data_IF_098692001971
#
_entry.id   IF_098692001971
#
_cell.length_a   1.000
_cell.length_b   1.000
_cell.length_c   1.000
_cell.angle_alpha   90.00
_cell.angle_beta   90.00
_cell.angle_gamma   90.00
#
_symmetry.space_group_name_H-M   'P 1'
#
loop_
_entity.id
_entity.type
_entity.pdbx_description
1 polymer ?
#
# COMPACT_ATOMS: atom_id res chain seq x y z
N UNK A 1 25.20 6.63 -3.53
CA UNK A 1 25.84 6.05 -4.03
C UNK A 1 26.20 7.23 -5.23
N UNK A 2 26.37 8.33 -5.78
CA UNK A 2 26.57 8.95 -6.85
C UNK A 2 27.99 8.30 -7.86
N UNK A 3 27.68 7.63 -8.77
CA UNK A 3 28.55 6.69 -9.79
C UNK A 3 28.21 7.75 -11.12
N UNK A 4 29.66 8.59 -11.06
CA UNK A 4 29.82 8.88 -12.73
C UNK A 4 30.35 7.67 -13.82
N UNK A 5 29.69 7.64 -15.11
CA UNK A 5 30.03 6.63 -15.63
C UNK A 5 30.59 7.94 -16.82
N UNK A 6 31.96 7.09 -17.47
CA UNK A 6 32.14 7.69 -18.83
C UNK A 6 31.09 7.14 -20.17
N UNK A 7 30.80 8.41 -20.47
CA UNK A 7 29.75 7.76 -21.56
C UNK A 7 30.68 6.81 -22.89
N UNK A 8 31.83 6.38 -22.71
CA UNK A 8 32.28 5.38 -23.35
C UNK A 8 31.94 4.20 -22.58
N UNK A 9 32.11 3.91 -21.18
CA UNK A 9 31.94 3.05 -20.61
C UNK A 9 30.03 2.86 -20.59
N UNK A 10 29.65 3.39 -20.54
CA UNK A 10 28.00 3.41 -20.59
C UNK A 10 27.46 2.39 -21.98
N UNK A 11 27.91 3.36 -22.88
CA UNK A 11 28.03 2.81 -24.16
C UNK A 11 28.26 1.52 -24.67
N UNK A 12 30.01 0.70 -23.58
CA UNK A 12 30.42 0.06 -23.97
C UNK A 12 29.33 -1.55 -23.30
N UNK A 13 28.58 -1.35 -21.99
CA UNK A 13 27.31 -1.58 -20.94
C UNK A 13 26.77 -1.99 -21.80
N UNK A 14 26.24 -1.13 -22.64
CA UNK A 14 24.39 -1.34 -23.73
C UNK A 14 24.95 -2.73 -24.87
N UNK A 15 26.10 -2.62 -25.25
CA UNK A 15 26.58 -3.80 -26.25
C UNK A 15 26.74 -4.92 -25.43
N UNK A 16 26.42 -5.10 -24.42
CA UNK A 16 26.34 -6.66 -23.63
C UNK A 16 25.62 -7.48 -24.25
N UNK A 17 26.01 -8.41 -24.53
CA UNK A 17 25.03 -9.87 -25.64
C UNK A 17 24.13 -10.47 -23.93
N UNK A 18 23.08 -11.03 -24.58
CA UNK A 18 22.26 -11.93 -24.30
C UNK A 18 22.85 -12.92 -23.36
N UNK A 19 23.60 -13.73 -23.88
CA UNK A 19 24.68 -14.93 -23.01
C UNK A 19 25.72 -13.99 -21.63
N UNK A 20 25.99 -12.59 -22.13
CA UNK A 20 26.70 -12.12 -21.02
C UNK A 20 25.80 -11.48 -20.06
N UNK A 21 25.16 -10.97 -20.58
CA UNK A 21 23.78 -10.54 -19.24
C UNK A 21 23.14 -11.50 -18.59
N UNK A 22 23.16 -12.27 -18.91
CA UNK A 22 22.48 -13.92 -18.75
C UNK A 22 23.18 -14.81 -17.65
N UNK A 23 24.72 -14.12 -17.81
CA UNK A 23 25.92 -15.44 -17.00
C UNK A 23 26.70 -13.97 -16.34
N UNK A 24 26.81 -14.49 -14.61
CA UNK A 24 27.87 -13.49 -14.01
C UNK A 24 29.34 -13.77 -14.67
N UNK A 25 29.57 -14.44 -14.71
CA UNK A 25 31.12 -15.01 -15.19
C UNK A 25 31.33 -14.36 -16.31
N UNK A 26 30.38 -14.47 -17.30
CA UNK A 26 30.73 -13.79 -18.43
C UNK A 26 30.50 -12.65 -18.51
N UNK A 27 29.99 -11.80 -18.10
CA UNK A 27 29.39 -10.35 -17.31
C UNK A 27 30.73 -9.72 -17.17
N UNK A 28 31.19 -10.32 -15.87
CA UNK A 28 32.68 -10.14 -15.33
C UNK A 28 34.12 -10.25 -16.04
N UNK A 29 33.68 -11.08 -16.88
CA UNK A 29 35.29 -11.15 -17.82
C UNK A 29 35.21 -9.97 -18.73
N UNK A 30 34.22 -9.53 -19.25
CA UNK A 30 34.35 -8.44 -20.24
C UNK A 30 34.33 -7.06 -19.49
N UNK A 31 33.18 -6.87 -18.71
CA UNK A 31 32.85 -5.46 -17.47
C UNK A 31 33.88 -6.29 -16.27
N UNK A 32 34.27 -4.76 -16.16
CA UNK A 32 35.34 -5.17 -14.61
C UNK A 32 35.42 -3.42 -14.00
N UNK A 33 34.34 -4.02 -12.50
CA UNK A 33 34.12 -2.94 -11.78
C UNK A 33 33.14 -3.30 -10.66
N UNK A 34 32.29 -2.59 -9.90
CA UNK A 34 31.20 -2.77 -8.93
C UNK A 34 29.89 -3.60 -9.68
N UNK A 35 29.64 -4.21 -9.53
CA UNK A 35 28.10 -5.30 -9.49
C UNK A 35 27.47 -5.39 -8.54
N UNK A 36 25.88 -5.18 -8.41
CA UNK A 36 24.95 -5.53 -7.59
C UNK A 36 24.03 -6.59 -8.07
N UNK A 37 24.55 -7.45 -7.77
CA UNK A 37 23.82 -8.96 -8.21
C UNK A 37 22.79 -9.49 -7.45
N UNK A 38 21.77 -9.94 -7.92
CA UNK A 38 21.14 -10.20 -6.57
C UNK A 38 20.92 -12.02 -6.71
N UNK A 39 20.99 -13.01 -5.32
CA UNK A 39 20.77 -14.44 -5.60
C UNK A 39 20.21 -14.73 -5.95
N UNK A 40 19.93 -15.71 -7.30
CA UNK A 40 19.32 -16.58 -7.67
C UNK A 40 17.79 -17.21 -6.76
N UNK A 41 16.73 -16.75 -7.68
CA UNK A 41 15.55 -17.62 -6.94
C UNK A 41 15.77 -18.84 -6.81
N UNK A 42 15.19 -19.81 -5.73
CA UNK A 42 15.35 -21.13 -5.63
C UNK A 42 14.16 -21.74 -6.83
N UNK A 43 14.76 -22.82 -7.72
CA UNK A 43 13.97 -23.25 -8.59
C UNK A 43 14.36 -23.30 -9.61
N UNK A 44 13.31 -22.93 -10.29
CA UNK A 44 13.21 -22.72 -12.04
C UNK A 44 12.74 -21.37 -12.66
N UNK A 45 13.09 -20.75 -11.44
CA UNK A 45 12.21 -19.31 -11.33
C UNK A 45 13.55 -18.17 -12.15
N UNK A 46 13.84 -17.35 -13.42
CA UNK A 46 14.21 -16.81 -13.63
C UNK A 46 14.65 -15.24 -13.32
N UNK A 47 15.77 -14.98 -12.26
CA UNK A 47 15.92 -13.20 -11.61
C UNK A 47 16.59 -13.86 -10.25
N UNK A 48 16.68 -12.60 -9.77
CA UNK A 48 17.19 -12.53 -8.20
C UNK A 48 16.54 -11.71 -7.72
N UNK A 49 16.62 -11.69 -6.39
CA UNK A 49 15.69 -10.63 -5.32
C UNK A 49 16.61 -9.87 -4.58
N UNK A 50 16.44 -8.52 -4.61
CA UNK A 50 17.39 -7.44 -4.05
C UNK A 50 16.52 -7.37 -2.47
N UNK A 51 17.26 -7.88 -1.34
CA UNK A 51 16.49 -8.06 -0.19
C UNK A 51 17.08 -7.13 1.06
N UNK A 52 18.05 -6.39 0.45
CA UNK A 52 18.40 -5.84 1.51
C UNK A 52 19.12 -4.23 0.47
N UNK A 53 18.24 -3.25 0.25
CA UNK A 53 18.09 -2.04 -0.24
C UNK A 53 17.23 -1.56 0.51
N UNK A 54 17.26 -1.02 2.27
CA UNK A 54 16.35 0.10 2.38
C UNK A 54 16.60 1.30 1.57
N UNK A 55 15.98 2.03 0.53
CA UNK A 55 17.01 2.82 0.06
C UNK A 55 16.12 4.39 0.98
N UNK A 56 16.81 4.66 1.85
CA UNK A 56 15.85 5.73 2.51
C UNK A 56 15.16 7.34 1.77
N UNK A 57 15.96 7.31 0.62
CA UNK A 57 15.48 8.13 -0.55
C UNK A 57 16.10 7.50 -1.93
N UNK A 58 15.41 7.47 -2.60
CA UNK A 58 15.82 6.87 -4.16
C UNK A 58 15.65 8.21 -4.73
N UNK A 59 16.77 9.07 -5.55
CA UNK A 59 17.15 9.93 -6.49
C UNK A 59 17.19 8.97 -7.44
N UNK A 60 16.55 9.41 -8.39
CA UNK A 60 17.01 8.51 -10.46
C UNK A 60 16.92 10.20 -10.99
N UNK A 61 18.20 10.50 -11.34
CA UNK A 61 18.52 11.46 -12.39
C UNK A 61 18.55 11.17 -13.70
N UNK A 62 17.31 11.59 -14.25
CA UNK A 62 18.39 11.41 -15.93
C UNK A 62 18.17 12.83 -16.78
N UNK A 63 19.83 13.08 -16.84
CA UNK A 63 20.31 14.06 -17.83
C UNK A 63 20.16 13.84 -19.40
N UNK A 64 19.18 14.34 -20.20
CA UNK A 64 19.24 13.99 -21.25
C UNK A 64 19.34 15.09 -22.44
N UNK A 65 19.61 14.85 -23.55
CA UNK A 65 19.62 16.27 -24.10
C UNK A 65 17.87 15.48 -25.04
N UNK A 66 17.31 16.74 -24.92
CA UNK A 66 16.32 16.61 -26.18
C UNK A 66 16.41 17.13 -27.22
N UNK A 67 15.79 16.50 -28.34
CA UNK A 67 16.23 17.20 -29.52
C UNK A 67 14.96 16.68 -30.25
N UNK A 68 14.33 17.79 -30.44
CA UNK A 68 12.66 18.09 -31.09
C UNK A 68 13.25 19.26 -32.57
N UNK A 69 12.29 18.96 -33.81
CA UNK A 69 12.14 19.74 -34.74
C UNK A 69 12.39 21.50 -34.24
N UNK A 70 11.56 21.55 -33.05
CA UNK A 70 11.91 23.01 -32.30
C UNK A 70 12.50 23.29 -31.70
N UNK A 71 13.80 22.37 -30.77
CA UNK A 71 14.64 23.19 -29.53
C UNK A 71 15.88 22.09 -29.81
N UNK A 72 17.24 23.09 -29.98
CA UNK A 72 18.06 22.58 -30.26
C UNK A 72 19.09 22.48 -28.64
N UNK A 73 19.24 21.63 -28.14
CA UNK A 73 19.92 20.88 -27.00
C UNK A 73 19.24 21.95 -25.95
N UNK A 74 18.33 21.67 -25.37
CA UNK A 74 17.72 21.90 -23.57
C UNK A 74 18.33 20.47 -22.85
N UNK A 75 19.38 20.98 -22.09
CA UNK A 75 19.56 20.36 -21.07
C UNK A 75 18.61 19.75 -20.38
N UNK A 76 17.91 18.61 -20.28
CA UNK A 76 16.88 18.49 -19.76
C UNK A 76 16.85 17.55 -18.31
N UNK A 77 16.62 17.82 -17.75
CA UNK A 77 16.66 17.18 -16.02
C UNK A 77 15.94 16.35 -15.51
N UNK A 78 15.43 14.98 -15.57
CA UNK A 78 14.25 14.38 -15.22
C UNK A 78 14.94 13.79 -13.78
N UNK A 79 14.22 14.30 -12.83
CA UNK A 79 14.32 13.75 -11.42
C UNK A 79 13.26 13.16 -11.16
N UNK A 80 13.15 11.61 -10.78
CA UNK A 80 12.63 10.48 -10.13
C UNK A 80 12.78 10.61 -8.82
N UNK A 81 11.76 11.07 -7.69
CA UNK A 81 11.94 11.00 -6.40
C UNK A 81 11.10 9.97 -5.60
N UNK A 82 11.58 8.96 -5.14
CA UNK A 82 10.89 7.88 -3.74
C UNK A 82 11.34 7.92 -2.57
N UNK A 83 10.74 8.47 -1.68
CA UNK A 83 10.86 8.62 -0.02
C UNK A 83 10.92 7.56 1.10
N UNK A 84 11.67 7.03 1.82
CA UNK A 84 11.04 6.66 2.46
C UNK A 84 9.95 7.33 3.63
N UNK A 85 9.96 8.47 3.82
CA UNK A 85 8.91 9.01 4.63
C UNK A 85 7.30 9.71 3.92
N UNK A 86 7.78 10.06 3.03
CA UNK A 86 6.68 10.03 1.88
C UNK A 86 6.67 9.08 0.46
N UNK A 87 6.24 7.62 0.97
CA UNK A 87 6.31 6.46 -0.03
C UNK A 87 5.35 6.73 -1.07
N UNK A 88 5.79 7.16 -2.30
CA UNK A 88 4.47 7.46 -3.49
C UNK A 88 3.86 6.46 -4.04
N UNK A 89 2.82 6.27 -4.34
CA UNK A 89 2.17 5.14 -4.77
C UNK A 89 2.80 5.23 -6.17
N UNK A 90 3.46 3.51 -6.65
CA UNK A 90 3.37 3.80 -7.70
C UNK A 90 2.55 3.66 -8.90
N UNK A 91 3.07 4.55 -9.77
CA UNK A 91 2.37 4.73 -10.91
C UNK A 91 1.96 3.74 -12.29
N UNK A 92 2.68 2.96 -11.83
CA UNK A 92 2.91 2.12 -13.37
C UNK A 92 1.48 0.82 -12.77
N UNK A 93 0.73 0.83 -14.49
CA UNK A 93 -0.64 -0.16 -14.63
C UNK A 93 -0.13 -1.40 -14.11
N UNK A 94 -0.72 -2.24 -12.80
CA UNK A 94 -0.38 -3.39 -12.56
C UNK A 94 -1.42 -4.22 -13.06
N UNK A 95 -1.13 -5.49 -13.41
CA UNK A 95 -2.05 -6.55 -14.40
C UNK A 95 -3.27 -6.79 -13.48
N UNK A 96 -3.58 -6.36 -12.30
CA UNK A 96 -5.01 -6.66 -11.12
C UNK A 96 -5.65 -5.78 -11.12
N UNK A 97 -5.70 -4.53 -12.19
CA UNK A 97 -6.23 -3.08 -12.57
C UNK A 97 -7.37 -3.56 -13.08
N UNK A 98 -7.90 -4.76 -13.79
CA UNK A 98 -9.15 -4.92 -14.43
C UNK A 98 -9.91 -5.74 -13.27
N UNK A 99 -8.87 -5.98 -11.71
CA UNK A 99 -9.88 -6.98 -10.83
C UNK A 99 -10.40 -5.86 -9.86
N UNK A 100 -10.54 -4.40 -10.58
CA UNK A 100 -11.35 -3.65 -9.60
C UNK A 100 -12.75 -3.63 -9.84
N UNK A 101 -13.24 -3.56 -8.94
CA UNK A 101 -15.36 -3.08 -9.55
C UNK A 101 -15.65 -2.73 -8.37
N UNK A 102 -16.66 -1.83 -8.85
CA UNK A 102 -17.79 -1.27 -7.60
C UNK A 102 -18.94 -2.06 -7.12
N UNK A 103 -19.43 -3.35 -8.05
CA UNK A 103 -20.20 -4.03 -8.02
C UNK A 103 -20.14 -5.02 -6.96
N UNK A 104 -21.19 -5.61 -6.04
CA UNK A 104 -21.01 -6.66 -5.18
C UNK A 104 -20.47 -7.98 -5.77
N UNK A 105 -19.05 -8.44 -5.34
CA UNK A 105 -18.39 -9.51 -5.29
C UNK A 105 -18.57 -10.51 -4.05
N UNK A 106 -18.42 -11.41 -4.64
CA UNK A 106 -18.07 -12.88 -4.07
C UNK A 106 -16.51 -12.47 -2.98
N UNK A 107 -15.48 -12.36 -3.68
CA UNK A 107 -14.19 -11.60 -3.37
C UNK A 107 -13.99 -10.08 -3.60
N UNK A 108 -12.92 -10.18 -2.49
CA UNK A 108 -12.10 -8.48 -2.47
C UNK A 108 -11.08 -8.92 -2.25
N UNK A 109 -10.18 -8.51 -3.09
CA UNK A 109 -8.82 -8.43 -3.44
C UNK A 109 -8.28 -7.40 -2.63
N UNK A 110 -7.26 -7.74 -1.95
CA UNK A 110 -5.60 -6.88 -1.16
C UNK A 110 -4.75 -7.32 -1.50
N UNK A 111 -3.96 -5.96 -1.99
CA UNK A 111 -2.31 -6.26 -2.48
C UNK A 111 -1.61 -5.22 -1.94
N UNK A 112 -0.57 -5.52 -1.67
CA UNK A 112 0.68 -4.52 -1.50
C UNK A 112 0.71 -3.45 -2.71
N UNK A 113 1.56 -2.58 -2.31
CA UNK A 113 2.27 -1.59 -3.51
C UNK A 113 1.72 -0.89 -4.00
N UNK A 114 1.71 -0.79 -5.50
CA UNK A 114 0.11 -0.18 -6.20
C UNK A 114 -0.96 -1.04 -6.59
N UNK A 115 -0.44 -2.24 -5.89
CA UNK A 115 -2.07 -3.56 -6.65
C UNK A 115 -2.92 -3.07 -5.66
N UNK A 116 -4.18 -3.89 -6.04
CA UNK A 116 -5.66 -3.37 -5.69
C UNK A 116 -5.88 -3.43 -4.14
N UNK A 117 -6.70 -2.10 -3.50
CA UNK A 117 -7.03 -1.34 -2.21
C UNK A 117 -8.63 -1.98 -2.35
N UNK A 118 -9.20 -2.96 -1.33
CA UNK A 118 -10.37 -2.55 -0.69
C UNK A 118 -10.71 -1.04 -0.76
N UNK A 119 -11.74 -0.25 -1.01
CA UNK A 119 -12.11 1.17 -0.96
C UNK A 119 -13.24 1.27 0.39
N UNK A 120 -13.28 1.98 1.25
CA UNK A 120 -14.86 2.34 1.92
C UNK A 120 -14.79 3.39 1.75
N UNK A 121 -15.94 4.12 1.44
CA UNK A 121 -16.61 5.67 1.24
C UNK A 121 -17.29 5.94 2.82
N UNK A 122 -16.74 6.68 3.94
CA UNK A 122 -17.57 6.84 5.03
C UNK A 122 -18.35 8.20 4.90
N UNK A 123 -18.77 8.45 3.93
CA UNK A 123 -19.45 8.73 3.97
C UNK A 123 -21.24 8.76 3.37
N UNK A 124 -20.95 7.78 2.81
CA UNK A 124 -22.24 6.47 2.62
C UNK A 124 -22.13 5.74 3.94
N UNK A 125 -21.03 5.31 4.71
CA UNK A 125 -21.95 4.59 6.21
C UNK A 125 -22.44 5.44 7.21
N UNK A 126 -21.59 6.71 7.32
CA UNK A 126 -22.89 7.73 7.89
C UNK A 126 -23.91 8.35 7.34
N UNK A 127 -24.19 7.82 6.15
CA UNK A 127 -25.74 7.98 5.73
C UNK A 127 -26.64 7.02 6.02
N UNK A 128 -25.70 5.71 5.31
CA UNK A 128 -26.80 4.54 6.17
C UNK A 128 -26.96 4.25 7.80
N UNK A 129 -25.83 4.85 8.51
CA UNK A 129 -26.28 5.07 10.26
C UNK A 129 -27.08 6.05 10.54
N UNK A 130 -27.40 7.22 9.98
CA UNK A 130 -27.69 7.80 10.17
C UNK A 130 -29.13 8.05 9.45
N UNK A 131 -29.87 7.27 8.67
CA UNK A 131 -30.61 6.19 8.09
C UNK A 131 -31.23 5.30 9.22
N UNK A 132 -30.56 4.51 9.98
CA UNK A 132 -30.55 3.50 10.51
C UNK A 132 -31.38 4.43 11.95
N UNK A 133 -30.62 5.14 12.44
CA UNK A 133 -31.02 6.01 13.79
C UNK A 133 -32.26 6.60 13.61
N UNK A 134 -32.97 6.74 12.60
CA UNK A 134 -34.06 8.01 12.31
C UNK A 134 -35.28 6.77 12.02
N UNK A 135 -34.89 5.50 11.75
CA UNK A 135 -35.82 4.29 11.67
C UNK A 135 -35.75 3.81 13.26
N UNK A 136 -35.42 4.09 14.16
CA UNK A 136 -35.09 4.21 15.77
C UNK A 136 -36.49 5.43 16.11
N UNK A 137 -36.58 6.55 15.31
CA UNK A 137 -36.95 7.68 15.94
C UNK A 137 -36.13 8.28 16.93
N UNK A 138 -34.42 8.39 16.50
CA UNK A 138 -33.92 9.21 17.09
C UNK A 138 -33.05 9.78 16.22
N UNK A 139 -32.18 11.01 16.81
CA UNK A 139 -31.07 11.70 15.77
C UNK A 139 -29.79 11.40 16.24
N UNK A 140 -29.00 11.48 14.89
CA UNK A 140 -27.44 10.41 15.15
C UNK A 140 -26.55 10.91 16.03
N UNK A 141 -27.22 12.33 16.54
CA UNK A 141 -26.26 12.95 17.54
C UNK A 141 -26.36 12.32 19.07
N UNK A 142 -28.06 11.84 19.03
CA UNK A 142 -28.15 11.02 20.57
C UNK A 142 -27.19 9.59 20.57
N UNK A 143 -26.66 9.09 19.06
CA UNK A 143 -25.83 7.82 19.13
C UNK A 143 -24.26 7.77 19.80
N UNK A 144 -23.94 7.45 21.07
CA UNK A 144 -22.72 7.08 21.13
C UNK A 144 -22.24 6.00 20.86
N UNK A 145 -21.10 6.06 20.02
CA UNK A 145 -20.71 4.94 19.65
C UNK A 145 -19.49 4.55 20.77
N UNK A 146 -19.49 3.04 21.32
CA UNK A 146 -18.11 3.01 22.66
C UNK A 146 -17.36 2.47 21.86
N UNK A 147 -17.42 1.55 20.21
CA UNK A 147 -16.43 0.87 19.70
C UNK A 147 -16.94 0.67 18.22
N UNK A 148 -16.10 0.56 17.50
CA UNK A 148 -16.16 -0.06 16.31
C UNK A 148 -15.26 -0.39 15.56
N UNK A 149 -15.75 -1.67 15.24
CA UNK A 149 -14.53 -2.80 14.67
C UNK A 149 -14.62 -2.81 12.55
N UNK A 150 -13.96 -2.54 11.89
CA UNK A 150 -14.14 -3.33 10.69
C UNK A 150 -13.31 -4.63 10.85
N UNK A 151 -14.10 -5.47 10.22
CA UNK A 151 -13.97 -7.14 9.91
C UNK A 151 -13.98 -7.73 8.59
N UNK A 152 -12.54 -8.28 8.20
CA UNK A 152 -12.72 -9.12 7.37
C UNK A 152 -12.13 -10.26 6.79
N UNK A 153 -13.95 -10.79 6.87
CA UNK A 153 -13.51 -12.28 6.80
C UNK A 153 -12.47 -12.91 5.28
N UNK A 154 -12.03 -13.92 5.66
CA UNK A 154 -11.80 -14.72 4.31
C UNK A 154 -11.66 -16.63 4.72
N UNK A 155 -11.84 -17.22 3.48
CA UNK A 155 -11.54 -18.60 3.82
C UNK A 155 -10.62 -19.23 3.93
N UNK A 156 -9.73 -20.47 4.74
CA UNK A 156 -8.96 -20.72 4.09
C UNK A 156 -9.11 -21.30 2.68
N UNK A 157 -7.41 -20.92 2.43
CA UNK A 157 -6.89 -21.25 0.70
C UNK A 157 -6.67 -22.39 0.66
N UNK A 158 -7.43 -23.07 -0.35
CA UNK A 158 -7.22 -24.92 -0.94
C UNK A 158 -5.18 -25.24 -0.90
N UNK A 159 -4.68 -23.85 -1.05
CA UNK A 159 -3.27 -24.26 -1.25
C UNK A 159 -2.70 -23.35 0.30
N UNK A 160 -2.36 -24.04 1.07
CA UNK A 160 -1.93 -23.64 2.67
C UNK A 160 -0.89 -22.70 2.29
N UNK A 161 0.04 -22.62 1.20
CA UNK A 161 0.69 -21.74 0.95
C UNK A 161 0.76 -20.29 0.96
N UNK A 162 -0.55 -19.81 0.25
CA UNK A 162 -0.70 -18.71 -0.12
C UNK A 162 -1.21 -17.78 1.13
N UNK A 163 -1.09 -18.57 1.74
CA UNK A 163 -1.66 -18.13 3.56
C UNK A 163 -0.38 -17.57 4.02
N UNK A 164 0.70 -17.65 3.70
CA UNK A 164 2.11 -17.25 3.79
C UNK A 164 2.10 -15.51 3.43
N UNK A 165 1.12 -15.50 2.21
CA UNK A 165 0.79 -14.55 1.16
C UNK A 165 0.13 -13.06 1.97
N UNK A 166 -0.47 -13.74 2.80
CA UNK A 166 -1.53 -12.19 3.53
C UNK A 166 -0.64 -11.61 4.69
N UNK A 167 -0.93 -10.56 4.45
CA UNK A 167 -0.41 -9.23 5.48
C UNK A 167 -0.34 -9.97 6.46
N UNK A 168 0.74 -9.28 7.69
CA UNK A 168 0.45 -9.67 9.01
C UNK A 168 -0.79 -8.74 9.81
N UNK A 169 -0.95 -7.67 9.27
CA UNK A 169 -1.50 -6.36 9.82
C UNK A 169 -1.81 -5.28 8.46
N UNK A 170 -3.28 -4.66 8.61
CA UNK A 170 -3.93 -3.91 7.70
C UNK A 170 -4.78 -2.52 8.32
N UNK A 171 -4.37 -1.76 7.84
CA UNK A 171 -4.95 -0.44 8.26
C UNK A 171 -5.99 0.20 7.69
N UNK A 172 -6.30 1.49 7.80
CA UNK A 172 -6.92 2.50 6.67
C UNK A 172 -6.36 3.29 6.87
N UNK A 173 -5.85 3.52 4.80
CA UNK A 173 -5.48 4.84 4.77
C UNK A 173 -6.01 5.51 4.04
N UNK A 174 -5.67 7.15 4.08
CA UNK A 174 -6.58 8.35 2.47
C UNK A 174 -5.19 8.60 1.97
N UNK A 175 -5.76 8.97 0.60
CA UNK A 175 -4.57 9.06 -0.10
C UNK A 175 -5.11 11.18 -0.17
N UNK A 176 -3.32 11.23 -0.02
CA UNK A 176 -2.76 12.23 -0.39
C UNK A 176 -1.67 12.86 -1.12
N UNK A 177 -2.01 14.27 -1.38
CA UNK A 177 -1.01 14.54 -2.43
C UNK A 177 0.23 15.59 -1.84
N UNK A 178 1.53 15.01 -1.69
CA UNK A 178 2.78 15.60 -1.33
C UNK A 178 2.80 17.37 -1.54
N UNK A 179 2.79 18.00 -0.72
CA UNK A 179 3.26 19.29 -0.60
C UNK A 179 4.42 19.68 -1.75
N UNK A 180 5.76 18.86 -1.54
CA UNK A 180 6.51 18.90 -2.29
C UNK A 180 6.98 18.13 -3.33
N UNK A 181 6.20 17.27 -3.55
CA UNK A 181 5.55 15.86 -5.29
C UNK A 181 4.47 15.98 -5.09
N UNK A 182 4.25 16.76 -5.98
CA UNK A 182 2.57 16.21 -6.27
C UNK A 182 2.09 14.45 -6.68
N UNK A 183 2.96 14.09 -6.07
CA UNK A 183 2.55 12.27 -6.15
C UNK A 183 2.01 11.88 -5.37
N UNK A 184 0.76 11.54 -5.74
CA UNK A 184 -0.53 10.79 -4.44
C UNK A 184 0.68 9.63 -3.77
N UNK A 185 0.34 9.60 -2.55
CA UNK A 185 0.65 8.77 -1.23
C UNK A 185 -0.59 8.17 -0.56
N UNK A 186 -0.10 7.16 0.16
CA UNK A 186 -1.31 6.45 1.31
C UNK A 186 -0.68 6.86 2.72
N UNK A 187 -1.80 7.68 3.00
CA UNK A 187 -1.23 8.34 4.76
C UNK A 187 -2.24 7.25 4.94
N UNK A 188 -1.78 6.47 6.62
CA UNK A 188 -2.72 5.80 7.57
C UNK A 188 -3.70 6.95 8.11
N UNK A 189 -3.99 6.65 8.59
CA UNK A 189 -5.24 7.33 9.48
C UNK A 189 -4.47 7.64 10.88
N UNK A 190 -4.37 8.84 10.94
CA UNK A 190 -3.72 9.02 12.80
C UNK A 190 -4.45 8.57 13.79
N UNK A 191 -6.43 8.18 13.42
CA UNK A 191 -7.15 8.02 14.66
C UNK A 191 -7.34 6.23 15.07
N UNK A 192 -6.36 6.17 14.03
CA UNK A 192 -6.19 4.74 14.01
C UNK A 192 -5.50 4.04 15.84
N UNK A 193 -5.70 3.15 16.68
CA UNK A 193 -4.80 2.85 17.42
C UNK A 193 -3.73 2.02 16.99
N UNK A 194 -2.68 1.93 17.76
CA UNK A 194 -1.33 2.01 17.67
C UNK A 194 -0.96 0.67 18.29
N UNK A 195 -1.41 0.08 19.69
CA UNK A 195 -1.34 -0.72 20.42
C UNK A 195 -2.63 -2.12 20.47
N UNK A 196 -3.65 -1.72 20.66
CA UNK A 196 -4.26 -2.74 20.87
C UNK A 196 -5.83 -2.86 19.35
N UNK A 197 -5.76 -3.63 19.12
CA UNK A 197 -7.02 -4.36 17.67
C UNK A 197 -6.76 -3.39 16.65
N UNK A 198 -4.83 -3.32 16.51
CA UNK A 198 -4.69 -3.17 15.61
C UNK A 198 -4.49 -3.24 13.84
N UNK A 199 -5.82 -3.81 13.57
CA UNK A 199 -5.61 -4.59 12.28
C UNK A 199 -5.21 -5.69 11.93
N UNK A 200 -5.15 -7.07 13.31
CA UNK A 200 -4.29 -8.24 12.70
C UNK A 200 -5.01 -8.95 12.35
N UNK A 201 -4.37 -9.79 11.39
CA UNK A 201 -4.61 -11.22 10.88
C UNK A 201 -4.64 -12.54 11.94
N UNK A 202 -5.95 -12.29 12.30
CA UNK A 202 -6.41 -13.59 13.21
C UNK A 202 -6.15 -14.84 12.21
N UNK A 203 -5.32 -15.41 11.98
CA UNK A 203 -4.80 -16.96 11.11
C UNK A 203 -6.25 -18.13 11.14
N UNK A 204 -6.14 -18.19 13.06
CA UNK A 204 -6.70 -19.49 13.28
C UNK A 204 -8.63 -18.97 12.82
N UNK A 205 -9.17 -17.80 12.93
CA UNK A 205 -10.70 -17.25 12.99
C UNK A 205 -10.54 -17.00 11.09
N UNK A 206 -9.51 -16.73 10.35
CA UNK A 206 -9.79 -16.34 9.18
C UNK A 206 -10.51 -14.65 9.05
N UNK A 207 -9.88 -14.05 9.72
CA UNK A 207 -10.23 -12.30 9.58
C UNK A 207 -9.43 -11.62 10.24
N UNK A 208 -9.28 -10.23 9.45
CA UNK A 208 -9.00 -9.49 9.80
C UNK A 208 -9.78 -8.62 10.99
N UNK A 209 -9.06 -8.50 12.17
CA UNK A 209 -10.27 -6.91 13.01
C UNK A 209 -9.42 -5.72 12.74
N UNK A 210 -9.86 -4.50 12.84
CA UNK A 210 -9.25 -3.13 13.00
C UNK A 210 -9.85 -2.54 13.70
N UNK A 211 -9.97 -1.90 14.69
CA UNK A 211 -10.64 -0.66 15.36
C UNK A 211 -10.44 0.29 14.96
N UNK A 212 -11.97 1.11 14.45
CA UNK A 212 -11.65 2.41 14.06
C UNK A 212 -12.44 3.07 14.83
N UNK A 213 -12.58 3.30 15.82
CA UNK A 213 -13.37 3.74 16.95
C UNK A 213 -13.39 5.35 16.78
N UNK A 214 -12.03 6.15 17.42
CA UNK A 214 -12.13 7.41 17.28
C UNK A 214 -12.29 8.06 15.68
N UNK A 215 -12.03 7.06 14.84
CA UNK A 215 -12.24 7.63 13.27
C UNK A 215 -13.34 7.85 12.91
N UNK A 216 -14.43 6.71 13.50
CA UNK A 216 -15.68 6.76 13.19
C UNK A 216 -16.28 7.34 13.88
N UNK A 217 -16.04 7.76 14.99
CA UNK A 217 -16.91 8.64 15.96
C UNK A 217 -16.60 10.33 15.23
N UNK A 218 -15.05 10.54 14.42
CA UNK A 218 -14.86 11.67 14.08
C UNK A 218 -15.74 11.91 12.62
N UNK A 219 -16.03 10.92 12.10
CA UNK A 219 -16.97 10.85 10.91
C UNK A 219 -17.96 11.12 11.24
N UNK A 220 -18.93 10.38 12.15
CA UNK A 220 -20.67 11.04 12.96
C UNK A 220 -20.87 12.35 13.25
N UNK A 221 -19.63 12.45 14.01
CA UNK A 221 -19.37 14.30 14.20
C UNK A 221 -19.19 14.83 13.52
N UNK A 222 -19.50 14.82 11.97
CA UNK A 222 -18.87 15.45 10.41
C UNK A 222 -17.61 16.44 11.17
N UNK A 223 -16.39 16.14 11.68
CA UNK A 223 -14.81 16.97 11.90
C UNK A 223 -14.30 16.83 10.52
N UNK A 224 -14.62 15.72 9.56
CA UNK A 224 -13.54 15.97 8.49
C UNK A 224 -14.55 16.85 7.29
N UNK A 225 -14.02 18.04 6.74
CA UNK A 225 -14.59 18.22 5.84
C UNK A 225 -14.00 18.46 4.72
N UNK A 226 -13.09 17.57 4.26
CA UNK A 226 -12.50 17.02 3.04
C UNK A 226 -12.90 16.50 2.67
N UNK A 227 -13.32 15.62 1.37
CA UNK A 227 -13.75 14.35 1.02
C UNK A 227 -12.45 13.15 0.98
N UNK A 228 -11.68 13.65 0.93
CA UNK A 228 -10.31 12.60 0.94
C UNK A 228 -10.27 12.12 2.11
N UNK A 229 -10.90 12.67 3.31
CA UNK A 229 -10.42 12.16 4.80
C UNK A 229 -11.70 11.02 5.25
N UNK A 230 -12.60 10.95 4.19
CA UNK A 230 -14.09 9.47 4.30
C UNK A 230 -13.62 9.10 3.21
N UNK A 231 -12.79 9.02 2.16
CA UNK A 231 -12.02 7.99 1.38
C UNK A 231 -11.48 7.20 1.50
N UNK A 232 -11.45 6.24 2.34
CA UNK A 232 -10.64 5.51 2.73
C UNK A 232 -10.02 4.01 1.92
N UNK A 233 -8.98 3.34 1.97
CA UNK A 233 -8.17 2.14 1.66
C UNK A 233 -7.95 1.17 2.48
N UNK A 234 -8.07 0.26 2.57
CA UNK A 234 -6.99 -0.75 3.08
C UNK A 234 -5.95 -1.11 2.34
N UNK A 235 -5.11 -0.90 3.91
CA UNK A 235 -3.38 -0.83 3.17
C UNK A 235 -2.91 -2.31 3.97
N UNK A 236 -1.96 -3.01 3.65
CA UNK A 236 -1.06 -3.59 4.50
C UNK A 236 -0.05 -2.68 5.06
N UNK A 237 0.66 -2.66 6.03
CA UNK A 237 1.03 -2.05 7.49
C UNK A 237 2.29 -3.10 7.29
N UNK A 238 3.21 -1.81 7.78
CA UNK A 238 4.73 -1.74 8.37
C UNK A 238 5.08 -1.30 9.97
N UNK A 239 5.92 -2.15 10.63
CA UNK A 239 6.38 -1.26 11.31
C UNK A 239 7.59 -1.17 12.00
N UNK A 240 8.10 -0.56 12.87
CA UNK A 240 9.43 -0.10 13.09
C UNK A 240 9.52 -0.01 14.76
N UNK A 241 10.38 -0.02 15.50
CA UNK A 241 10.84 0.02 16.75
C UNK A 241 11.63 1.05 17.05
N UNK A 242 11.90 2.23 17.32
CA UNK A 242 12.74 3.05 17.54
C UNK A 242 13.92 2.20 18.91
N UNK A 243 15.29 2.06 18.38
CA UNK A 243 15.68 0.68 19.96
C UNK A 243 16.08 1.60 20.96
N UNK A 244 16.06 2.71 20.60
CA UNK A 244 16.36 3.87 21.95
C UNK A 244 15.30 4.15 23.15
N UNK A 245 14.13 4.71 21.85
CA UNK A 245 12.90 5.15 22.85
C UNK A 245 11.74 4.24 22.98
N UNK A 246 11.59 3.03 22.28
CA UNK A 246 10.68 1.70 22.66
C UNK A 246 9.67 2.22 21.78
N UNK A 247 9.54 3.31 21.07
CA UNK A 247 8.45 4.00 20.08
C UNK A 247 8.08 2.82 18.86
N UNK A 248 7.12 3.12 18.37
CA UNK A 248 6.38 2.31 17.77
C UNK A 248 5.55 2.65 16.60
N UNK A 249 6.52 3.07 15.30
CA UNK A 249 5.78 3.80 14.16
C UNK A 249 5.00 2.64 13.37
N UNK A 250 4.07 3.17 12.43
CA UNK A 250 3.59 2.15 11.54
C UNK A 250 3.64 3.00 10.35
N UNK A 251 3.66 2.39 9.17
CA UNK A 251 3.86 2.86 7.73
C UNK A 251 3.30 1.84 6.92
N UNK A 252 2.93 2.70 5.39
CA UNK A 252 2.14 1.59 4.50
C UNK A 252 3.62 1.17 4.13
N UNK A 253 3.33 -0.09 3.99
CA UNK A 253 4.48 -0.76 3.30
C UNK A 253 4.32 -0.97 2.10
N UNK A 254 5.72 -0.64 1.53
CA UNK A 254 6.00 -0.79 0.17
C UNK A 254 7.30 -1.52 0.35
N UNK A 255 8.20 -2.48 1.09
CA UNK A 255 9.28 -2.99 0.79
C UNK A 255 8.65 -4.43 0.14
N UNK A 256 7.24 -4.97 0.88
CA UNK A 256 6.77 -6.56 0.59
C UNK A 256 5.42 -6.48 -0.41
N UNK A 257 5.43 -7.45 -1.28
CA UNK A 257 4.64 -7.84 -2.29
C UNK A 257 3.77 -8.52 -1.36
N UNK A 258 2.63 -8.55 -0.71
CA UNK A 258 1.33 -9.10 -0.01
C UNK A 258 0.33 -8.90 -1.35
N UNK A 259 -0.15 -10.27 -0.71
CA UNK A 259 -1.86 -10.70 -1.65
C UNK A 259 -2.68 -11.27 -0.46
N UNK A 260 -3.53 -11.07 -1.17
CA UNK A 260 -5.51 -11.72 -0.01
C UNK A 260 -5.96 -11.68 -0.60
N UNK A 261 -7.49 -12.46 -0.68
CA UNK A 261 -8.36 -12.68 -1.02
C UNK A 261 -9.46 -12.99 0.19
N UNK A 262 -10.04 -11.55 0.22
CA UNK A 262 -11.36 -11.39 1.49
C UNK A 262 -12.66 -11.82 0.73
N UNK A 263 -13.73 -12.37 2.03
CA UNK A 263 -14.59 -12.63 1.17
C UNK A 263 -15.08 -11.15 0.74
N UNK A 264 -15.84 -10.88 -0.17
CA UNK A 264 -16.71 -9.88 -0.63
C UNK A 264 -17.85 -9.26 -0.44
N UNK A 265 -18.61 -8.50 -0.73
CA UNK A 265 -19.96 -7.70 0.27
C UNK A 265 -21.51 -8.62 -0.16
N UNK A 266 -20.70 -9.86 -1.46
CA UNK A 266 -21.98 -10.79 -1.52
C UNK A 266 -21.85 -12.17 -1.32
N UNK A 267 -20.44 -12.36 -0.65
CA UNK A 267 -20.24 -13.65 0.18
C UNK A 267 -21.34 -13.89 1.91
N UNK A 268 -21.58 -15.22 2.22
CA UNK A 268 -21.97 -15.51 3.08
C UNK A 268 -21.59 -14.73 4.56
N UNK A 269 -20.05 -15.25 4.75
CA UNK A 269 -19.16 -14.32 5.92
C UNK A 269 -18.77 -12.87 4.93
N UNK A 270 -19.56 -12.18 4.71
CA UNK A 270 -19.32 -10.74 4.28
C UNK A 270 -18.20 -9.85 5.22
N UNK A 271 -17.43 -8.72 4.77
CA UNK A 271 -17.28 -7.63 5.53
C UNK A 271 -18.32 -7.06 5.93
N UNK A 272 -17.86 -6.67 7.41
CA UNK A 272 -18.59 -6.28 8.39
C UNK A 272 -18.16 -4.59 9.54
N UNK A 273 -18.57 -3.34 9.43
CA UNK A 273 -18.36 -2.95 10.47
C UNK A 273 -19.19 -3.51 11.84
N UNK A 274 -18.65 -3.74 12.91
CA UNK A 274 -19.42 -3.81 14.20
C UNK A 274 -19.37 -2.28 15.14
N UNK A 275 -20.73 -2.02 15.40
CA UNK A 275 -20.50 -1.01 16.15
C UNK A 275 -21.11 -1.35 17.77
N UNK A 276 -20.52 -1.28 18.79
CA UNK A 276 -21.16 -1.20 20.28
C UNK A 276 -21.53 0.41 20.26
N UNK A 277 -22.81 0.84 20.81
CA UNK A 277 -23.27 2.01 21.10
C UNK A 277 -24.58 1.78 22.57
N UNK A 278 -24.89 3.46 22.95
CA UNK A 278 -25.73 3.66 23.53
C UNK A 278 -25.92 4.68 22.87
N UNK A 279 -27.85 4.68 23.04
CA UNK A 279 -28.73 5.99 22.70
C UNK A 279 -29.19 6.40 23.73
N UNK A 280 -28.98 7.89 23.47
CA UNK A 280 -29.17 8.60 24.99
C UNK A 280 -30.42 8.97 24.51
N UNK A 281 -31.24 9.18 26.26
CA UNK A 281 -32.95 9.61 26.01
C UNK A 281 -33.40 10.77 25.18
#
# INVERSE_FOLDING_TARGET
INMDLPLSYAAELLSATKEERDSIPFFQNRFKGFYIATEPLPGTLTGGRFNIITPSDIYMSLTYNHIDDTVTNSDSLLIYYASETEPNINIFKHSSKSLESTNPTNKLFVEGLAGVKPFIDFAVIKNTVNTWALSLNTDLSKVIIARAELIFPYEFPSDFTLIGQYPAQMYLAKRETGTLYKGLYYELLSELPKVDDKGLNNRSKFYFNMNITSYFQNVLKGKFTKKSDLETYVVPVASSTNSYTGELAYFFDNAAYYKGVFNGTAATRKPKLRITYVILP
#
